data_IF_125239996671
#
_entry.id   IF_125239996671
#
_cell.length_a   1.000
_cell.length_b   1.000
_cell.length_c   1.000
_cell.angle_alpha   90.00
_cell.angle_beta   90.00
_cell.angle_gamma   90.00
#
_symmetry.space_group_name_H-M   'P 1'
#
loop_
_entity.id
_entity.type
_entity.pdbx_description
1 polymer ?
#
# COMPACT_ATOMS: atom_id res chain seq x y z
N UNK A 1 -51.92 55.97 7.49
CA UNK A 1 -50.91 55.53 8.09
C UNK A 1 -50.12 53.84 8.02
N UNK A 2 -51.36 53.28 7.93
CA UNK A 2 -50.69 51.51 7.91
C UNK A 2 -49.85 51.31 6.55
N UNK A 3 -50.66 51.69 5.24
CA UNK A 3 -50.24 51.36 4.26
C UNK A 3 -48.72 52.22 4.14
N UNK A 4 -47.96 53.29 4.52
CA UNK A 4 -47.29 53.77 4.53
C UNK A 4 -45.90 52.91 5.55
N UNK A 5 -46.85 52.36 6.33
CA UNK A 5 -46.04 51.11 7.22
C UNK A 5 -45.06 50.05 6.84
N UNK A 6 -46.29 49.21 6.40
CA UNK A 6 -46.59 48.58 5.24
C UNK A 6 -45.39 47.90 4.31
N UNK A 7 -45.34 49.29 3.62
CA UNK A 7 -44.55 49.69 2.77
C UNK A 7 -42.57 49.95 3.23
N UNK A 8 -42.73 50.82 4.15
CA UNK A 8 -41.37 50.39 5.00
C UNK A 8 -40.80 49.33 5.55
N UNK A 9 -41.82 48.55 5.90
CA UNK A 9 -41.42 47.31 6.72
C UNK A 9 -40.74 46.44 5.10
N UNK A 10 -42.06 46.30 4.16
CA UNK A 10 -41.66 45.33 3.03
C UNK A 10 -39.97 45.66 2.43
N UNK A 11 -39.80 47.57 2.52
CA UNK A 11 -38.77 47.99 2.02
C UNK A 11 -37.66 47.34 3.18
N UNK A 12 -37.37 47.58 4.03
CA UNK A 12 -36.38 47.14 5.11
C UNK A 12 -35.95 45.54 4.51
N UNK A 13 -37.23 44.75 4.66
CA UNK A 13 -37.31 43.40 4.22
C UNK A 13 -35.94 43.19 3.28
N UNK A 14 -36.36 43.86 1.94
CA UNK A 14 -35.91 43.84 0.97
C UNK A 14 -34.38 44.14 1.24
N UNK A 15 -34.23 45.31 2.08
CA UNK A 15 -32.88 45.56 1.96
C UNK A 15 -31.69 44.58 3.05
N UNK A 16 -32.29 43.92 3.91
CA UNK A 16 -32.08 43.13 4.99
C UNK A 16 -31.67 41.25 4.15
N UNK A 17 -32.23 41.14 2.61
CA UNK A 17 -32.50 40.35 2.27
C UNK A 17 -30.99 40.58 0.43
N UNK A 18 -30.45 41.83 0.71
CA UNK A 18 -29.71 42.51 0.04
C UNK A 18 -28.01 42.31 0.56
N UNK A 19 -28.09 41.96 1.87
CA UNK A 19 -26.98 41.83 3.02
C UNK A 19 -26.14 41.02 3.11
N UNK A 20 -26.56 39.42 2.35
CA UNK A 20 -26.12 38.24 2.64
C UNK A 20 -25.14 37.07 1.29
N UNK A 21 -24.74 38.30 0.89
CA UNK A 21 -23.49 37.49 -0.02
C UNK A 21 -21.81 37.78 0.84
N UNK A 22 -21.93 36.81 1.66
CA UNK A 22 -20.44 36.91 2.29
C UNK A 22 -19.21 37.19 1.33
N UNK A 23 -18.36 38.21 1.68
CA UNK A 23 -17.28 38.48 0.66
C UNK A 23 -16.11 37.38 0.63
N UNK A 24 -15.78 36.70 -0.41
CA UNK A 24 -15.13 35.47 -0.53
C UNK A 24 -13.80 35.78 0.09
N UNK A 25 -13.13 36.80 0.21
CA UNK A 25 -11.80 36.85 0.64
C UNK A 25 -11.78 37.19 2.31
N UNK A 26 -13.32 37.28 2.44
CA UNK A 26 -13.77 36.77 4.17
C UNK A 26 -14.08 35.59 4.74
N UNK A 27 -14.37 34.98 3.96
CA UNK A 27 -14.75 33.44 3.82
C UNK A 27 -13.55 32.68 4.04
N UNK A 28 -12.54 33.24 3.05
CA UNK A 28 -11.04 32.29 3.02
C UNK A 28 -10.00 32.93 4.07
N UNK A 29 -10.53 34.29 4.75
CA UNK A 29 -9.97 34.71 6.15
C UNK A 29 -8.63 35.46 5.89
N UNK A 30 -8.72 36.03 4.28
CA UNK A 30 -7.41 36.54 3.55
C UNK A 30 -8.12 37.86 3.04
N UNK A 31 -6.57 38.91 2.94
CA UNK A 31 -6.74 40.04 2.17
C UNK A 31 -7.16 39.87 0.96
N UNK A 32 -7.49 41.20 0.17
CA UNK A 32 -8.27 41.16 -1.29
C UNK A 32 -7.01 41.61 -1.86
N UNK A 33 -5.19 41.76 -1.49
CA UNK A 33 -3.99 41.91 -1.97
C UNK A 33 -3.81 40.16 -1.64
N UNK A 34 -4.42 39.65 -1.11
CA UNK A 34 -3.78 38.31 -0.91
C UNK A 34 -3.31 37.46 -2.28
N UNK A 35 -1.83 36.57 -2.64
CA UNK A 35 -1.23 36.40 -3.55
C UNK A 35 -2.00 35.05 -3.50
N UNK A 36 -1.88 34.12 -4.95
CA UNK A 36 -2.67 32.21 -5.35
C UNK A 36 -1.87 31.56 -4.19
N UNK A 37 -0.58 31.56 -3.61
CA UNK A 37 0.20 30.90 -2.60
C UNK A 37 -0.69 31.30 -1.48
N UNK A 38 -1.19 31.71 -0.70
CA UNK A 38 -1.92 32.32 0.73
C UNK A 38 -2.86 31.96 -0.12
N UNK A 39 -3.79 32.01 -1.14
CA UNK A 39 -5.31 31.95 -1.46
C UNK A 39 -5.49 30.00 -1.33
N UNK A 40 -4.46 29.33 -1.54
CA UNK A 40 -4.29 28.47 -1.65
C UNK A 40 -3.85 28.14 -0.20
N UNK A 41 -3.39 27.90 0.45
CA UNK A 41 -2.59 27.92 1.66
C UNK A 41 -3.73 28.17 2.79
N UNK A 42 -4.72 29.17 2.62
CA UNK A 42 -5.78 29.29 3.55
C UNK A 42 -7.06 28.56 3.31
N UNK A 43 -7.17 27.76 2.07
CA UNK A 43 -8.40 26.88 1.56
C UNK A 43 -7.73 25.85 2.11
N UNK A 44 -6.80 25.10 2.39
CA UNK A 44 -6.31 23.70 2.52
C UNK A 44 -6.62 23.73 4.11
N UNK A 45 -6.18 25.02 4.87
CA UNK A 45 -6.22 25.02 6.81
C UNK A 45 -8.03 24.36 6.55
N UNK A 46 -8.45 25.26 5.64
CA UNK A 46 -10.38 25.91 6.32
C UNK A 46 -11.07 24.27 5.89
N UNK A 47 -10.57 23.72 4.68
CA UNK A 47 -11.23 22.36 3.82
C UNK A 47 -10.59 21.42 4.98
N UNK A 48 -9.31 21.38 5.69
CA UNK A 48 -9.02 20.65 6.76
C UNK A 48 -9.63 20.71 7.93
N UNK A 49 -10.50 21.74 7.90
CA UNK A 49 -10.72 21.87 9.68
C UNK A 49 -12.53 21.69 9.42
N UNK A 50 -13.14 21.92 8.28
CA UNK A 50 -14.21 21.93 7.90
C UNK A 50 -14.70 20.37 7.02
N UNK A 51 -14.02 19.65 6.88
CA UNK A 51 -13.77 18.25 5.78
C UNK A 51 -14.71 17.45 6.61
N UNK A 52 -16.07 16.73 5.80
CA UNK A 52 -17.01 16.00 6.22
C UNK A 52 -16.53 14.70 7.13
N UNK A 53 -15.36 14.54 6.64
CA UNK A 53 -14.84 13.03 7.51
C UNK A 53 -14.62 13.43 8.81
N UNK A 54 -14.36 15.03 9.10
CA UNK A 54 -13.41 14.89 10.85
C UNK A 54 -14.86 15.78 11.62
N UNK A 55 -16.18 16.20 10.56
CA UNK A 55 -17.41 17.02 11.31
C UNK A 55 -18.23 15.51 10.56
N UNK A 56 -18.50 14.16 10.87
CA UNK A 56 -19.97 13.91 11.04
C UNK A 56 -21.11 14.15 11.07
N UNK A 57 -22.06 15.17 10.74
CA UNK A 57 -23.62 15.16 11.38
C UNK A 57 -23.33 16.78 11.37
N UNK A 58 -22.50 17.39 11.33
CA UNK A 58 -22.26 19.06 11.62
C UNK A 58 -23.03 19.68 10.21
N UNK A 59 -24.01 19.80 10.22
CA UNK A 59 -24.58 20.74 9.19
C UNK A 59 -23.98 22.37 9.02
N UNK A 60 -23.16 22.81 10.30
CA UNK A 60 -22.79 23.99 9.94
C UNK A 60 -21.40 24.06 9.83
N UNK A 61 -20.44 22.71 9.96
CA UNK A 61 -19.26 22.48 9.07
C UNK A 61 -19.31 22.41 7.67
N UNK A 62 -20.52 21.78 7.16
CA UNK A 62 -21.07 21.42 5.92
C UNK A 62 -21.23 22.97 5.06
N UNK A 63 -21.79 23.33 5.41
CA UNK A 63 -22.16 25.07 4.92
C UNK A 63 -20.83 25.77 4.56
N UNK A 64 -20.33 25.82 5.87
CA UNK A 64 -19.02 26.62 5.62
C UNK A 64 -17.95 26.08 4.43
N UNK A 65 -17.86 24.60 4.51
CA UNK A 65 -16.93 23.68 3.62
C UNK A 65 -17.39 23.85 2.31
N UNK A 66 -18.87 24.03 1.49
CA UNK A 66 -19.26 24.78 1.20
C UNK A 66 -19.08 26.53 0.11
N UNK A 67 -19.12 26.75 1.24
CA UNK A 67 -18.74 28.52 0.96
C UNK A 67 -17.97 28.54 1.09
N UNK A 68 -16.42 27.95 1.28
CA UNK A 68 -14.71 28.11 1.51
C UNK A 68 -14.41 27.37 -0.03
N UNK A 69 -15.28 26.39 -0.06
CA UNK A 69 -14.79 25.46 -1.89
C UNK A 69 -15.10 26.59 -2.90
N UNK A 70 -16.82 27.14 -2.85
CA UNK A 70 -16.68 28.20 -3.68
C UNK A 70 -16.07 29.47 -3.48
N UNK A 71 -15.76 30.36 -2.63
CA UNK A 71 -14.44 31.38 -2.59
C UNK A 71 -13.32 30.66 -3.28
N UNK A 72 -12.84 29.67 -3.00
CA UNK A 72 -11.42 29.36 -3.75
C UNK A 72 -11.58 29.07 -4.85
N UNK A 73 -12.72 28.40 -5.79
CA UNK A 73 -13.28 28.32 -6.88
C UNK A 73 -12.57 29.68 -8.15
N UNK A 74 -13.78 30.56 -7.17
CA UNK A 74 -13.87 32.20 -7.74
C UNK A 74 -12.14 33.29 -7.67
N UNK A 75 -11.76 32.79 -6.78
CA UNK A 75 -10.45 33.68 -6.57
C UNK A 75 -9.46 32.81 -6.61
N UNK A 76 -9.40 31.45 -7.15
CA UNK A 76 -8.42 30.90 -7.55
C UNK A 76 -7.89 30.99 -9.14
N UNK A 77 -8.92 31.42 -10.12
CA UNK A 77 -8.61 31.55 -11.45
C UNK A 77 -8.37 33.05 -11.55
N UNK A 78 -7.73 33.78 -12.42
CA UNK A 78 -7.32 34.76 -12.41
C UNK A 78 -8.61 35.73 -13.26
N UNK A 79 -8.87 35.36 -14.41
CA UNK A 79 -10.09 35.62 -14.91
C UNK A 79 -11.45 35.91 -14.26
N UNK A 80 -11.50 35.14 -13.64
CA UNK A 80 -13.45 34.99 -12.77
C UNK A 80 -12.81 36.05 -11.44
N UNK A 81 -11.11 35.99 -10.90
CA UNK A 81 -11.37 36.71 -9.76
C UNK A 81 -11.48 38.17 -10.29
N UNK A 82 -10.94 38.44 -11.53
CA UNK A 82 -11.16 40.16 -12.03
C UNK A 82 -12.26 40.08 -12.11
N UNK A 83 -13.32 39.38 -12.54
CA UNK A 83 -14.88 39.55 -12.53
C UNK A 83 -15.29 39.66 -11.19
N UNK A 84 -14.73 39.15 -10.34
CA UNK A 84 -15.44 39.52 -8.93
C UNK A 84 -14.88 40.50 -8.49
N UNK A 85 -13.80 40.87 -8.29
CA UNK A 85 -13.26 42.09 -8.15
C UNK A 85 -13.92 43.35 -8.54
N UNK A 86 -14.56 43.45 -9.73
CA UNK A 86 -14.86 44.43 -10.44
C UNK A 86 -17.03 44.34 -10.30
N UNK A 87 -17.51 43.11 -10.18
CA UNK A 87 -18.82 43.23 -10.56
C UNK A 87 -19.16 42.13 -8.77
N UNK A 88 -18.57 41.80 -8.09
CA UNK A 88 -18.58 41.36 -6.97
C UNK A 88 -19.49 39.81 -7.24
N UNK A 89 -19.93 39.12 -6.74
CA UNK A 89 -20.77 38.03 -6.84
C UNK A 89 -21.94 37.80 -7.47
N UNK A 90 -22.46 38.77 -8.27
CA UNK A 90 -23.35 39.24 -9.49
C UNK A 90 -22.82 38.74 -11.16
N UNK A 91 -21.57 39.13 -10.71
CA UNK A 91 -20.27 39.53 -12.32
C UNK A 91 -20.20 37.31 -12.53
N UNK A 92 -19.88 37.27 -11.31
CA UNK A 92 -19.90 35.89 -11.46
C UNK A 92 -21.03 34.95 -11.97
N UNK A 93 -22.39 34.84 -11.42
CA UNK A 93 -23.52 34.44 -11.54
C UNK A 93 -23.52 34.80 -13.03
N UNK A 94 -23.38 35.95 -13.41
CA UNK A 94 -24.10 36.11 -14.89
C UNK A 94 -23.30 35.76 -15.58
N UNK A 95 -21.60 35.30 -15.49
CA UNK A 95 -20.75 34.61 -16.12
C UNK A 95 -21.00 32.93 -16.34
N UNK A 96 -21.83 32.34 -15.09
CA UNK A 96 -22.00 31.39 -14.89
C UNK A 96 -23.35 30.79 -15.67
N UNK A 97 -24.50 31.83 -15.79
CA UNK A 97 -25.71 31.97 -16.46
C UNK A 97 -25.42 31.90 -17.58
N UNK A 98 -24.49 32.73 -18.45
CA UNK A 98 -23.89 32.97 -19.90
C UNK A 98 -23.46 31.82 -20.41
N UNK A 99 -22.91 30.66 -20.05
CA UNK A 99 -22.26 30.24 -20.71
C UNK A 99 -22.49 28.57 -20.65
N UNK A 100 -24.05 28.46 -20.75
CA UNK A 100 -24.51 26.92 -20.88
C UNK A 100 -24.51 25.86 -19.67
N UNK A 101 -24.58 25.80 -18.66
CA UNK A 101 -24.55 25.12 -17.20
C UNK A 101 -25.01 25.68 -16.39
N UNK A 102 -26.30 26.34 -15.88
CA UNK A 102 -27.27 25.92 -14.44
C UNK A 102 -27.32 24.63 -13.78
N UNK A 103 -25.88 24.81 -12.80
CA UNK A 103 -26.28 23.98 -11.97
C UNK A 103 -26.12 24.05 -10.31
N UNK A 104 -26.82 24.00 -9.36
CA UNK A 104 -27.53 24.01 -8.54
C UNK A 104 -25.79 23.66 -7.24
N UNK A 105 -25.59 24.71 -6.63
CA UNK A 105 -24.26 24.55 -5.52
C UNK A 105 -23.83 23.15 -5.18
N UNK A 106 -24.93 22.25 -4.94
CA UNK A 106 -25.03 20.80 -4.24
C UNK A 106 -24.40 20.15 -5.59
N UNK A 107 -24.94 20.56 -7.08
CA UNK A 107 -24.16 19.56 -8.08
C UNK A 107 -23.01 20.31 -8.63
N UNK A 108 -22.59 21.44 -8.41
CA UNK A 108 -21.19 21.53 -8.17
C UNK A 108 -20.85 20.63 -7.36
N UNK A 109 -20.53 20.25 -5.69
CA UNK A 109 -20.33 19.51 -4.81
C UNK A 109 -20.43 18.03 -5.57
N UNK A 110 -21.32 17.37 -6.11
CA UNK A 110 -21.36 16.03 -6.44
C UNK A 110 -20.37 15.90 -7.89
N UNK A 111 -20.29 16.78 -8.59
CA UNK A 111 -19.20 17.05 -9.25
C UNK A 111 -17.87 17.15 -9.20
N UNK A 112 -17.36 17.61 -7.94
CA UNK A 112 -16.40 17.07 -7.54
C UNK A 112 -15.96 16.28 -6.16
N UNK A 113 -16.59 16.03 -5.58
CA UNK A 113 -16.92 14.78 -4.53
C UNK A 113 -17.51 13.89 -5.38
N UNK A 114 -18.37 13.55 -5.72
CA UNK A 114 -19.26 12.20 -6.12
C UNK A 114 -18.79 11.75 -7.68
N UNK A 115 -18.14 11.62 -8.38
CA UNK A 115 -17.30 11.01 -9.45
C UNK A 115 -15.90 11.47 -9.58
N UNK A 116 -15.27 10.61 -9.40
CA UNK A 116 -13.67 10.36 -9.65
C UNK A 116 -12.95 11.55 -10.23
N UNK A 117 -12.45 11.65 -8.86
CA UNK A 117 -10.98 12.27 -8.75
C UNK A 117 -10.67 13.40 -9.96
N UNK A 118 -11.25 14.54 -10.00
CA UNK A 118 -10.63 15.52 -10.89
C UNK A 118 -10.36 16.64 -10.28
N UNK A 119 -9.29 16.48 -9.09
CA UNK A 119 -8.40 17.07 -8.28
C UNK A 119 -7.49 16.90 -9.15
N UNK A 120 -6.95 18.09 -10.27
CA UNK A 120 -5.87 18.46 -11.27
C UNK A 120 -5.90 17.77 -12.21
N UNK A 121 -6.66 18.90 -13.41
CA UNK A 121 -6.31 19.31 -14.51
C UNK A 121 -5.72 20.79 -14.32
N UNK A 122 -4.93 20.90 -13.73
CA UNK A 122 -3.84 22.05 -13.87
C UNK A 122 -3.02 21.13 -14.81
N UNK A 123 -2.46 21.50 -16.20
CA UNK A 123 -1.70 20.68 -16.91
C UNK A 123 -0.52 20.62 -16.02
N UNK A 124 -0.09 19.51 -14.47
CA UNK A 124 1.10 19.34 -14.17
C UNK A 124 1.48 18.67 -15.33
N UNK A 125 3.09 18.23 -15.40
CA UNK A 125 3.60 17.30 -16.20
C UNK A 125 3.28 16.10 -15.54
N UNK A 126 2.86 15.07 -16.82
CA UNK A 126 2.89 13.63 -17.00
C UNK A 126 3.48 12.90 -15.64
N UNK A 127 2.96 12.17 -15.09
CA UNK A 127 3.60 11.46 -13.97
C UNK A 127 3.50 10.08 -14.31
N UNK A 128 4.49 9.75 -14.40
CA UNK A 128 5.14 8.57 -15.12
C UNK A 128 4.24 7.19 -14.04
N UNK A 129 4.30 6.01 -14.41
CA UNK A 129 3.93 4.95 -13.95
C UNK A 129 4.81 4.34 -12.99
N UNK A 130 4.00 3.89 -11.53
CA UNK A 130 4.64 3.04 -10.63
C UNK A 130 5.46 2.34 -10.90
N UNK A 131 6.45 1.79 -10.33
CA UNK A 131 7.03 0.61 -10.59
C UNK A 131 7.13 -0.60 -9.12
N UNK A 132 6.70 -1.95 -9.01
CA UNK A 132 6.34 -2.31 -8.04
C UNK A 132 7.73 -3.81 -7.86
N UNK A 133 8.25 -3.98 -7.21
CA UNK A 133 9.63 -4.92 -7.29
C UNK A 133 9.08 -5.46 -5.97
N UNK A 134 9.31 -7.09 -5.77
CA UNK A 134 9.27 -7.98 -4.68
C UNK A 134 10.41 -7.91 -4.28
N UNK A 135 10.51 -7.86 -2.72
CA UNK A 135 11.88 -7.85 -2.00
C UNK A 135 11.48 -9.16 -1.30
N UNK A 136 12.57 -9.99 -1.04
CA UNK A 136 12.44 -11.35 -0.36
C UNK A 136 13.22 -11.10 1.14
N UNK A 137 12.44 -11.51 2.63
CA UNK A 137 13.05 -11.42 3.40
C UNK A 137 12.52 -12.13 4.39
N UNK A 138 13.32 -12.46 5.72
CA UNK A 138 13.96 -13.76 6.25
C UNK A 138 12.26 -13.47 7.27
N UNK A 139 11.96 -14.77 7.78
CA UNK A 139 11.50 -14.54 9.40
C UNK A 139 12.12 -14.19 10.01
N UNK A 140 13.20 -14.08 10.44
CA UNK A 140 14.00 -13.79 11.47
C UNK A 140 14.18 -12.57 11.37
N UNK A 141 13.71 -11.56 9.78
CA UNK A 141 14.58 -9.76 9.90
C UNK A 141 12.39 -9.14 10.38
N UNK A 142 11.65 -10.27 9.34
CA UNK A 142 10.53 -9.25 10.34
C UNK A 142 10.58 -9.85 11.71
N UNK A 143 10.52 -10.44 12.25
CA UNK A 143 10.88 -10.76 13.96
C UNK A 143 11.58 -9.68 14.12
N UNK A 144 13.07 -9.42 14.22
CA UNK A 144 13.83 -8.31 14.96
C UNK A 144 13.36 -7.26 14.02
N UNK A 145 13.26 -6.96 13.39
CA UNK A 145 12.88 -5.56 12.15
C UNK A 145 14.99 -5.62 12.02
N UNK A 146 15.18 -4.92 10.73
CA UNK A 146 16.58 -5.03 9.97
C UNK A 146 16.13 -3.59 8.96
N UNK A 147 17.46 -3.53 8.46
CA UNK A 147 18.13 -2.35 7.52
C UNK A 147 18.51 -3.80 6.21
N UNK A 148 17.96 -3.30 5.35
CA UNK A 148 18.35 -4.35 4.51
C UNK A 148 18.75 -3.40 3.06
N UNK A 149 19.57 -4.10 2.20
CA UNK A 149 19.51 -3.18 0.72
C UNK A 149 19.60 -4.06 -0.17
N UNK A 150 18.70 -3.30 -1.16
CA UNK A 150 18.22 -4.19 -2.59
C UNK A 150 18.49 -3.34 -3.76
N UNK A 151 19.37 -4.13 -4.87
CA UNK A 151 19.41 -3.27 -6.35
C UNK A 151 18.09 -3.86 -6.86
N UNK A 152 18.16 -2.49 -8.12
CA UNK A 152 17.26 -2.81 -8.59
C UNK A 152 17.48 -2.02 -10.06
N UNK A 153 17.18 -2.37 -11.11
CA UNK A 153 17.13 -1.87 -12.52
C UNK A 153 16.55 -0.85 -12.67
N UNK A 154 16.91 0.58 -12.27
CA UNK A 154 16.05 1.75 -12.49
C UNK A 154 16.71 2.29 -13.95
N UNK A 155 15.60 3.12 -14.36
CA UNK A 155 16.14 3.99 -15.64
C UNK A 155 16.28 5.18 -15.42
N UNK A 156 17.64 5.76 -16.04
CA UNK A 156 18.12 7.16 -15.41
C UNK A 156 17.84 8.34 -16.71
N UNK A 157 17.35 9.22 -16.58
CA UNK A 157 17.94 10.48 -17.98
C UNK A 157 19.40 9.87 -17.89
N UNK A 158 19.39 10.20 -19.15
CA UNK A 158 21.14 9.82 -19.60
C UNK A 158 22.25 10.91 -19.59
N UNK A 159 22.62 11.17 -18.34
CA UNK A 159 24.11 12.01 -18.20
C UNK A 159 24.37 12.99 -19.16
N UNK A 160 24.81 11.43 -20.59
CA UNK A 160 25.60 12.36 -21.02
C UNK A 160 24.88 13.46 -22.25
N UNK A 161 23.66 13.03 -22.57
CA UNK A 161 22.38 13.81 -23.18
C UNK A 161 22.08 15.03 -22.83
N UNK A 162 21.33 14.64 -21.35
CA UNK A 162 20.76 15.53 -20.73
C UNK A 162 19.58 15.08 -20.97
N UNK A 163 18.93 13.60 -21.52
CA UNK A 163 17.51 13.50 -21.87
C UNK A 163 17.10 13.88 -23.22
N UNK A 164 17.96 14.53 -24.28
CA UNK A 164 17.73 14.95 -25.07
C UNK A 164 17.81 14.16 -26.75
N UNK A 165 18.83 12.91 -25.75
CA UNK A 165 19.04 11.69 -27.15
C UNK A 165 20.76 12.75 -28.02
N UNK A 166 20.80 13.39 -27.88
CA UNK A 166 21.66 14.21 -28.70
C UNK A 166 22.85 14.53 -28.25
N UNK A 167 24.08 13.74 -28.82
CA UNK A 167 25.36 14.31 -28.55
C UNK A 167 25.81 15.81 -28.30
N UNK A 168 24.99 16.46 -28.78
CA UNK A 168 25.19 17.92 -28.67
C UNK A 168 24.23 18.64 -28.11
N UNK A 169 23.30 17.58 -27.29
CA UNK A 169 22.35 18.05 -26.42
C UNK A 169 21.46 19.51 -27.48
N UNK A 170 21.56 19.51 -28.57
CA UNK A 170 20.85 20.17 -30.08
C UNK A 170 19.60 19.53 -30.42
N UNK A 171 18.29 20.19 -30.03
CA UNK A 171 17.58 19.16 -31.03
C UNK A 171 16.38 20.39 -32.05
N UNK A 172 16.18 19.64 -33.03
CA UNK A 172 15.62 20.67 -34.04
C UNK A 172 14.26 19.90 -33.61
N UNK A 173 13.37 21.27 -33.88
CA UNK A 173 11.90 20.61 -34.59
C UNK A 173 11.41 19.97 -35.79
N UNK A 174 10.95 18.88 -35.40
CA UNK A 174 10.56 18.37 -36.52
C UNK A 174 9.92 18.87 -37.96
N UNK A 175 10.61 19.10 -39.03
CA UNK A 175 10.10 19.81 -39.95
C UNK A 175 8.72 18.96 -41.02
N UNK A 176 8.47 17.93 -40.60
CA UNK A 176 7.27 17.43 -41.40
C UNK A 176 6.12 17.39 -40.68
N UNK A 177 6.06 17.73 -38.94
CA UNK A 177 4.73 18.22 -38.66
C UNK A 177 4.85 19.47 -37.47
N UNK A 178 5.92 20.15 -38.47
CA UNK A 178 6.35 21.63 -37.59
C UNK A 178 6.29 21.76 -35.99
N UNK A 179 6.80 20.03 -35.43
CA UNK A 179 6.72 20.16 -33.90
C UNK A 179 5.52 19.53 -33.27
N UNK A 180 4.41 19.27 -33.90
CA UNK A 180 3.59 19.01 -32.95
C UNK A 180 2.96 17.45 -32.69
N UNK A 181 4.09 16.82 -33.47
CA UNK A 181 4.12 15.19 -33.48
C UNK A 181 2.97 14.80 -34.44
N UNK A 182 2.04 14.89 -34.88
CA UNK A 182 1.38 14.42 -35.51
C UNK A 182 0.92 15.15 -37.00
N UNK A 183 0.85 14.47 -37.61
CA UNK A 183 0.42 14.75 -39.47
C UNK A 183 -1.14 14.43 -39.26
N UNK A 184 -2.10 15.21 -40.25
CA UNK A 184 -3.26 14.82 -40.86
C UNK A 184 -2.93 14.65 -42.14
N UNK A 185 -3.77 13.74 -41.75
CA UNK A 185 -3.87 12.53 -43.59
C UNK A 185 -5.07 12.34 -44.00
N UNK A 186 -5.55 12.97 -44.61
CA UNK A 186 -6.92 12.74 -45.41
C UNK A 186 -6.87 11.67 -46.32
N UNK A 187 -7.73 10.64 -46.10
CA UNK A 187 -8.23 9.38 -46.67
C UNK A 187 -9.11 9.20 -47.48
N UNK A 188 -9.31 9.39 -48.44
CA UNK A 188 -10.69 9.22 -49.54
C UNK A 188 -11.00 7.55 -49.13
N UNK A 189 -12.54 8.28 -48.64
CA UNK A 189 -13.29 6.28 -48.52
C UNK A 189 -14.04 6.41 -49.53
N UNK A 190 -14.61 7.13 -50.52
CA UNK A 190 -15.30 6.82 -51.27
C UNK A 190 -15.52 8.19 -52.33
N UNK A 191 -15.05 8.11 -54.13
CA UNK A 191 -15.31 9.05 -54.24
C UNK A 191 -16.15 10.26 -54.01
N UNK A 192 -15.56 11.69 -53.76
CA UNK A 192 -16.00 12.89 -53.42
C UNK A 192 -15.85 12.93 -51.34
N UNK A 193 -15.59 11.04 -51.26
CA UNK A 193 -15.82 11.68 -49.41
C UNK A 193 -14.26 11.39 -48.63
N UNK A 194 -14.32 12.22 -47.81
CA UNK A 194 -12.80 12.54 -47.43
C UNK A 194 -12.70 12.37 -46.04
N UNK A 195 -11.84 11.61 -44.94
CA UNK A 195 -11.91 11.73 -44.00
C UNK A 195 -10.47 12.13 -43.39
N UNK A 196 -10.14 13.21 -42.46
CA UNK A 196 -9.51 13.40 -42.25
C UNK A 196 -8.94 12.55 -40.68
N UNK A 197 -7.76 11.55 -41.22
CA UNK A 197 -7.03 11.16 -39.60
C UNK A 197 -6.14 11.80 -39.05
N UNK A 198 -5.87 12.03 -37.69
CA UNK A 198 -5.05 12.40 -37.04
C UNK A 198 -3.52 10.65 -36.92
N UNK A 199 -2.24 10.82 -37.73
CA UNK A 199 -1.39 9.77 -37.60
C UNK A 199 0.19 9.95 -37.21
N UNK A 200 0.52 9.66 -36.30
CA UNK A 200 2.22 9.86 -35.47
C UNK A 200 2.85 10.00 -37.20
N UNK A 201 3.61 11.02 -36.36
CA UNK A 201 4.86 11.44 -37.67
C UNK A 201 5.36 10.53 -37.80
N UNK A 202 5.62 10.06 -38.77
CA UNK A 202 6.60 9.21 -39.21
C UNK A 202 8.04 9.17 -38.96
N UNK A 203 9.07 10.60 -39.48
CA UNK A 203 9.74 11.31 -39.38
C UNK A 203 10.53 11.64 -37.99
N UNK A 204 9.41 11.64 -36.83
CA UNK A 204 9.91 12.35 -35.45
C UNK A 204 9.58 10.93 -34.35
N UNK A 205 9.29 10.29 -34.97
CA UNK A 205 8.11 9.23 -34.44
C UNK A 205 7.37 9.50 -33.21
N UNK A 206 6.49 10.56 -33.58
CA UNK A 206 5.54 11.25 -32.39
C UNK A 206 6.06 11.94 -31.72
N UNK A 207 7.63 12.48 -31.51
CA UNK A 207 8.02 13.42 -30.23
C UNK A 207 8.11 14.80 -31.20
N UNK A 208 7.91 15.05 -32.35
CA UNK A 208 7.65 16.27 -32.60
C UNK A 208 8.81 17.00 -32.90
N UNK A 209 10.15 16.17 -32.33
CA UNK A 209 11.65 16.71 -32.53
C UNK A 209 12.66 16.14 -32.97
N UNK A 210 13.47 16.08 -33.72
CA UNK A 210 14.73 15.06 -34.09
C UNK A 210 15.96 15.66 -34.29
N UNK A 211 16.61 14.70 -33.88
CA UNK A 211 18.00 15.16 -33.28
C UNK A 211 19.20 14.63 -34.76
N UNK A 212 19.82 15.49 -34.99
CA UNK A 212 21.07 15.34 -36.07
C UNK A 212 22.56 14.26 -35.80
N UNK A 213 22.71 14.33 -34.51
CA UNK A 213 24.11 13.68 -33.17
C UNK A 213 23.61 12.76 -32.70
N UNK A 214 23.06 11.65 -33.32
CA UNK A 214 22.73 10.38 -31.56
C UNK A 214 23.89 10.37 -31.11
N UNK A 215 22.88 10.49 -29.61
CA UNK A 215 23.74 10.35 -28.18
C UNK A 215 24.77 8.61 -28.18
N UNK A 216 25.63 8.68 -28.06
CA UNK A 216 26.38 7.26 -28.10
C UNK A 216 26.58 6.48 -26.98
N UNK A 217 25.84 7.06 -25.81
CA UNK A 217 25.71 6.58 -24.45
C UNK A 217 24.28 5.94 -24.60
N UNK A 218 23.04 6.57 -24.87
CA UNK A 218 21.58 5.92 -25.13
C UNK A 218 21.17 5.95 -26.18
N UNK A 219 22.23 5.85 -27.47
CA UNK A 219 21.79 5.72 -28.81
C UNK A 219 20.23 6.13 -29.27
N UNK A 220 19.61 7.77 -28.70
CA UNK A 220 18.89 8.43 -28.75
C UNK A 220 17.86 7.77 -27.92
N UNK A 221 17.37 6.84 -26.96
CA UNK A 221 17.17 6.71 -26.13
C UNK A 221 16.62 7.51 -25.10
N UNK A 222 17.58 8.02 -24.85
CA UNK A 222 16.88 9.61 -23.96
C UNK A 222 17.55 9.16 -22.48
N UNK A 223 17.16 7.62 -21.94
CA UNK A 223 17.52 7.48 -20.67
C UNK A 223 18.07 5.79 -20.60
N UNK A 224 18.79 5.39 -19.84
CA UNK A 224 19.45 4.33 -19.47
C UNK A 224 18.93 3.35 -18.29
N UNK A 225 18.86 2.28 -18.21
CA UNK A 225 19.08 1.56 -17.22
C UNK A 225 20.26 1.30 -16.58
N UNK A 226 20.35 1.82 -15.18
CA UNK A 226 21.55 1.71 -14.27
C UNK A 226 20.87 0.57 -13.25
N UNK A 227 21.93 -0.32 -12.32
CA UNK A 227 21.81 -1.01 -10.85
C UNK A 227 21.51 0.24 -10.15
N UNK A 228 20.39 0.40 -9.04
CA UNK A 228 20.73 1.73 -8.25
C UNK A 228 20.19 0.87 -6.97
N UNK A 229 20.79 0.90 -5.90
CA UNK A 229 20.48 0.41 -4.47
C UNK A 229 19.94 1.46 -3.95
N UNK A 230 18.81 1.02 -3.35
CA UNK A 230 17.77 1.23 -2.24
C UNK A 230 17.57 0.83 -0.46
N UNK A 231 17.49 1.70 -0.09
CA UNK A 231 18.11 0.91 1.29
C UNK A 231 16.42 0.90 1.89
N UNK A 232 15.93 -0.34 2.21
CA UNK A 232 15.24 -0.95 2.79
C UNK A 232 14.70 -0.97 4.49
N UNK A 233 14.03 -0.11 5.18
CA UNK A 233 13.57 -0.54 6.78
C UNK A 233 12.33 -1.36 6.84
N UNK A 234 12.75 -2.45 7.01
CA UNK A 234 11.74 -3.52 8.01
C UNK A 234 11.63 -3.41 9.15
N UNK A 235 10.31 -3.10 9.56
CA UNK A 235 9.93 -2.52 10.76
C UNK A 235 9.28 -4.34 11.58
N UNK A 236 9.86 -3.77 12.92
CA UNK A 236 9.78 -5.41 13.83
C UNK A 236 8.09 -5.53 13.63
N UNK A 237 7.77 -7.05 13.59
CA UNK A 237 6.73 -7.92 13.22
C UNK A 237 5.55 -7.17 12.04
N UNK A 238 6.51 -6.66 10.87
CA UNK A 238 5.45 -5.94 9.48
C UNK A 238 5.22 -7.32 9.48
N UNK A 239 3.67 -6.91 8.30
CA UNK A 239 2.56 -7.61 8.27
C UNK A 239 3.61 -8.48 6.64
N UNK A 240 3.37 -10.06 6.19
CA UNK A 240 3.44 -10.06 5.22
C UNK A 240 2.96 -9.70 4.13
N UNK A 241 3.65 -9.38 3.00
CA UNK A 241 3.01 -8.99 1.51
C UNK A 241 2.82 -7.34 1.71
N UNK A 242 3.06 -6.86 2.40
CA UNK A 242 3.05 -5.16 3.03
C UNK A 242 4.01 -4.38 2.37
N UNK A 243 3.33 -3.73 1.44
CA UNK A 243 4.05 -2.13 1.14
C UNK A 243 4.89 -1.08 1.52
N UNK A 244 5.75 -0.99 0.89
CA UNK A 244 6.66 0.45 1.26
C UNK A 244 6.69 1.17 -0.36
N UNK A 245 6.38 2.77 -0.02
CA UNK A 245 6.44 3.08 -1.17
C UNK A 245 7.82 4.50 -0.92
N UNK A 246 8.34 4.41 -1.75
CA UNK A 246 9.12 5.26 -2.11
C UNK A 246 8.66 6.27 -3.30
N UNK A 247 8.52 7.68 -2.81
CA UNK A 247 7.72 8.78 -3.82
C UNK A 247 8.93 9.21 -4.90
N UNK A 248 8.70 9.29 -6.03
CA UNK A 248 9.32 9.69 -6.75
C UNK A 248 11.02 8.97 -7.77
N UNK A 249 10.71 7.48 -7.08
CA UNK A 249 11.91 6.72 -7.27
C UNK A 249 11.72 5.84 -8.36
N UNK A 250 10.14 5.70 -8.60
CA UNK A 250 10.26 4.78 -10.40
C UNK A 250 11.41 5.13 -11.21
N UNK A 251 10.83 4.91 -12.59
CA UNK A 251 11.80 5.25 -13.73
C UNK A 251 11.79 6.36 -14.03
N UNK A 252 13.19 7.34 -14.68
CA UNK A 252 12.71 8.44 -14.80
C UNK A 252 13.07 8.94 -15.96
N UNK A 253 11.87 9.70 -16.63
CA UNK A 253 12.11 10.18 -17.93
C UNK A 253 12.01 11.61 -18.29
N UNK A 254 12.41 12.34 -19.31
CA UNK A 254 12.52 13.72 -19.69
C UNK A 254 11.28 14.39 -19.74
N UNK A 255 10.60 12.74 -20.03
CA UNK A 255 8.41 13.78 -20.34
C UNK A 255 7.98 13.28 -19.04
N UNK A 256 7.68 13.12 -18.36
CA UNK A 256 7.19 12.86 -17.10
C UNK A 256 8.30 12.97 -15.70
N UNK A 257 7.37 13.08 -14.38
CA UNK A 257 7.94 13.37 -13.23
C UNK A 257 8.10 11.62 -13.23
N UNK A 258 8.95 10.94 -12.48
CA UNK A 258 9.13 9.97 -12.16
C UNK A 258 7.67 9.19 -11.06
N UNK A 259 6.98 8.23 -11.15
CA UNK A 259 5.94 7.36 -9.92
C UNK A 259 7.14 6.90 -9.13
N UNK A 260 6.28 6.32 -8.06
CA UNK A 260 6.58 5.55 -7.01
C UNK A 260 7.09 4.18 -6.65
N UNK A 261 8.06 4.43 -6.40
CA UNK A 261 9.05 2.35 -6.37
C UNK A 261 7.87 1.96 -4.74
N UNK A 262 7.52 0.89 -5.49
CA UNK A 262 6.39 0.30 -4.22
C UNK A 262 7.37 -1.24 -4.18
N UNK A 263 7.77 -1.45 -2.85
CA UNK A 263 8.35 -2.40 -2.61
C UNK A 263 7.33 -3.58 -1.95
N UNK A 264 7.44 -4.62 -2.06
CA UNK A 264 6.49 -5.53 -1.78
C UNK A 264 7.30 -6.30 -0.92
N UNK A 265 7.04 -6.58 0.75
CA UNK A 265 7.84 -7.25 1.53
C UNK A 265 7.27 -9.06 1.57
N UNK A 266 8.10 -9.70 0.90
CA UNK A 266 7.84 -11.46 0.52
C UNK A 266 8.33 -11.96 1.55
N UNK A 267 7.74 -12.80 2.78
CA UNK A 267 8.72 -13.92 3.56
C UNK A 267 9.92 -15.06 2.54
N UNK A 268 10.54 -14.57 2.86
CA UNK A 268 11.90 -16.06 2.12
C UNK A 268 11.10 -17.23 2.62
N UNK A 269 11.14 -18.33 1.71
CA UNK A 269 10.80 -19.65 2.26
C UNK A 269 12.21 -20.08 3.41
N UNK A 270 11.92 -20.74 4.62
CA UNK A 270 12.56 -21.55 5.26
C UNK A 270 13.61 -22.13 4.26
N UNK A 271 14.82 -21.94 4.70
CA UNK A 271 16.15 -22.51 3.86
C UNK A 271 17.02 -22.81 5.65
N UNK A 272 17.85 -23.92 5.27
CA UNK A 272 18.90 -24.54 6.34
C UNK A 272 19.63 -23.03 7.12
N UNK A 273 20.13 -22.54 5.44
CA UNK A 273 21.30 -21.08 5.73
C UNK A 273 20.53 -20.18 6.91
N UNK A 274 19.03 -20.23 7.23
CA UNK A 274 18.49 -18.77 7.74
C UNK A 274 18.65 -19.55 9.51
N UNK A 275 18.85 -20.59 9.80
CA UNK A 275 18.84 -21.42 10.92
C UNK A 275 19.83 -22.44 11.40
N UNK A 276 21.47 -22.08 11.20
CA UNK A 276 22.26 -23.07 11.05
C UNK A 276 22.24 -24.15 12.49
N UNK A 277 21.45 -23.77 13.19
CA UNK A 277 21.26 -24.51 14.39
C UNK A 277 20.70 -25.93 14.54
N UNK A 278 19.57 -25.81 13.43
CA UNK A 278 18.59 -26.71 13.74
C UNK A 278 18.73 -27.29 11.90
N UNK A 279 19.74 -28.25 11.95
CA UNK A 279 20.02 -29.26 10.94
C UNK A 279 19.14 -30.27 10.45
N UNK A 280 17.55 -30.21 11.35
CA UNK A 280 17.04 -31.22 10.53
C UNK A 280 15.60 -31.21 9.55
N UNK A 281 16.04 -29.80 9.26
CA UNK A 281 14.96 -28.86 8.37
C UNK A 281 13.94 -28.63 9.17
N UNK A 282 13.67 -28.16 10.71
CA UNK A 282 12.56 -28.02 11.12
C UNK A 282 12.52 -26.30 11.13
N UNK A 283 11.38 -25.94 10.87
CA UNK A 283 11.55 -24.59 10.75
C UNK A 283 10.31 -23.28 11.51
N UNK A 284 10.94 -22.33 12.14
CA UNK A 284 9.73 -21.82 12.20
C UNK A 284 8.48 -21.33 11.05
N UNK A 285 7.34 -21.36 11.20
CA UNK A 285 6.30 -21.21 10.56
C UNK A 285 5.35 -20.06 10.93
N UNK A 286 5.31 -19.01 9.80
CA UNK A 286 4.44 -17.63 10.34
C UNK A 286 3.04 -17.37 10.03
N UNK A 287 1.68 -17.68 10.82
CA UNK A 287 0.49 -17.68 10.25
C UNK A 287 0.17 -16.27 11.03
N UNK A 288 -0.65 -15.06 10.44
CA UNK A 288 -0.60 -13.94 11.22
C UNK A 288 0.71 -13.46 12.40
N UNK A 289 0.01 -13.47 13.73
CA UNK A 289 1.06 -13.11 14.56
C UNK A 289 1.84 -14.49 15.24
N UNK A 290 1.40 -15.59 15.03
CA UNK A 290 1.70 -16.88 15.40
C UNK A 290 2.78 -17.57 14.87
N UNK A 291 3.48 -18.29 15.71
CA UNK A 291 4.70 -19.02 14.73
C UNK A 291 3.91 -20.45 15.17
N UNK A 292 4.32 -21.28 14.48
CA UNK A 292 4.55 -23.07 14.59
C UNK A 292 5.92 -23.34 14.06
N UNK A 293 5.81 -24.48 15.24
CA UNK A 293 7.04 -25.16 15.23
C UNK A 293 6.70 -26.90 15.55
N UNK A 294 7.03 -27.39 14.79
CA UNK A 294 7.28 -29.14 14.67
C UNK A 294 8.32 -29.47 15.79
N UNK A 295 7.87 -30.03 17.00
CA UNK A 295 9.06 -30.94 17.89
C UNK A 295 8.98 -32.25 17.45
N UNK A 296 9.59 -32.98 16.92
CA UNK A 296 10.24 -34.53 16.92
C UNK A 296 10.54 -35.08 18.30
N UNK A 297 9.49 -36.04 18.91
CA UNK A 297 9.82 -36.65 20.03
C UNK A 297 10.49 -38.15 19.70
N UNK A 298 10.78 -39.24 20.00
CA UNK A 298 10.87 -40.53 20.35
C UNK A 298 10.02 -41.33 20.96
N UNK A 299 9.24 -42.57 20.69
CA UNK A 299 8.56 -43.00 21.20
C UNK A 299 8.82 -43.17 22.94
N UNK A 300 9.89 -43.23 23.47
CA UNK A 300 10.43 -42.98 24.78
C UNK A 300 10.66 -41.88 25.37
N UNK A 301 10.77 -40.84 25.02
CA UNK A 301 10.47 -39.56 25.14
C UNK A 301 8.77 -39.11 25.24
N UNK A 302 7.91 -39.80 24.39
CA UNK A 302 6.89 -39.54 23.89
C UNK A 302 5.68 -40.17 25.09
N UNK A 303 6.28 -41.02 25.75
CA UNK A 303 5.83 -42.32 26.90
C UNK A 303 6.23 -41.95 28.61
N UNK A 304 7.66 -42.04 28.42
CA UNK A 304 7.96 -41.80 29.81
C UNK A 304 8.33 -40.11 30.45
N UNK A 305 8.45 -39.40 29.69
CA UNK A 305 8.78 -38.64 29.83
C UNK A 305 10.04 -38.01 29.77
N UNK A 306 10.32 -37.21 31.15
CA UNK A 306 11.97 -36.80 31.39
C UNK A 306 12.80 -36.62 30.33
N UNK A 307 12.48 -35.05 29.82
CA UNK A 307 12.76 -34.94 28.40
C UNK A 307 13.13 -33.39 29.05
N UNK A 308 13.97 -32.66 28.18
CA UNK A 308 13.93 -31.13 28.03
C UNK A 308 14.74 -31.10 26.73
N UNK A 309 13.88 -30.11 25.81
CA UNK A 309 14.44 -29.17 24.39
C UNK A 309 14.72 -27.73 24.99
N UNK A 310 16.40 -27.45 24.45
CA UNK A 310 16.15 -26.01 23.89
C UNK A 310 16.08 -25.16 22.95
N UNK A 311 14.81 -24.88 22.39
CA UNK A 311 14.32 -24.40 21.26
C UNK A 311 14.59 -22.99 20.96
N UNK A 312 15.96 -22.33 20.46
CA UNK A 312 16.37 -21.12 19.98
C UNK A 312 15.47 -20.19 18.93
N UNK A 313 15.08 -19.33 19.23
CA UNK A 313 14.35 -18.15 18.84
C UNK A 313 14.86 -17.78 18.03
N UNK A 314 13.87 -16.83 17.04
CA UNK A 314 14.82 -15.93 16.08
C UNK A 314 15.26 -14.70 16.74
N UNK A 315 15.44 -14.28 17.95
CA UNK A 315 15.81 -13.53 18.43
C UNK A 315 16.76 -14.25 19.47
N UNK A 316 17.39 -15.10 19.22
CA UNK A 316 18.47 -15.83 19.72
C UNK A 316 18.18 -15.89 21.55
N UNK A 317 17.10 -16.04 21.88
CA UNK A 317 16.26 -16.33 23.05
C UNK A 317 16.10 -17.45 23.29
N UNK A 318 15.95 -18.42 24.16
CA UNK A 318 16.03 -19.73 24.73
C UNK A 318 14.34 -20.07 25.13
N UNK A 319 13.84 -20.74 24.54
CA UNK A 319 12.35 -21.40 25.17
C UNK A 319 12.75 -22.87 25.12
N UNK A 320 12.26 -22.82 26.73
CA UNK A 320 12.42 -24.68 26.93
C UNK A 320 11.29 -25.04 26.88
N UNK A 321 11.13 -26.12 26.20
CA UNK A 321 9.95 -27.86 26.02
C UNK A 321 10.82 -28.56 26.94
N UNK A 322 9.54 -29.54 27.41
CA UNK A 322 9.86 -30.44 28.21
C UNK A 322 8.42 -30.86 29.17
N UNK A 323 9.06 -32.58 29.46
CA UNK A 323 7.96 -33.07 30.38
C UNK A 323 8.82 -33.78 31.48
N UNK A 324 8.12 -33.37 32.61
CA UNK A 324 8.59 -34.19 33.84
C UNK A 324 8.46 -36.21 33.59
N UNK A 325 8.79 -36.75 34.46
CA UNK A 325 8.90 -38.34 34.35
C UNK A 325 7.25 -38.66 34.67
N UNK A 326 6.82 -39.63 33.50
CA UNK A 326 5.37 -40.12 33.53
C UNK A 326 4.32 -39.46 32.76
N UNK A 327 4.58 -38.28 32.37
CA UNK A 327 4.33 -37.48 31.96
C UNK A 327 4.20 -37.94 30.14
N UNK A 328 3.02 -38.70 29.46
CA UNK A 328 2.84 -38.42 27.96
C UNK A 328 2.50 -37.63 27.52
N UNK A 329 3.11 -37.39 25.95
CA UNK A 329 2.52 -37.18 24.88
C UNK A 329 1.92 -37.46 24.08
N UNK A 330 1.14 -37.30 23.25
CA UNK A 330 0.50 -37.67 22.42
C UNK A 330 0.94 -37.24 21.06
N UNK A 331 1.08 -37.80 20.02
CA UNK A 331 1.47 -37.95 18.62
C UNK A 331 0.40 -36.82 18.08
N UNK A 332 0.73 -35.89 17.95
CA UNK A 332 -0.30 -33.73 17.24
C UNK A 332 -0.37 -33.60 18.22
N UNK A 333 0.05 -33.98 19.43
CA UNK A 333 -0.52 -32.94 20.90
C UNK A 333 0.45 -31.12 20.01
N UNK A 334 -0.57 -30.42 20.84
CA UNK A 334 0.26 -29.00 20.16
C UNK A 334 -0.10 -28.42 21.48
N UNK A 335 1.08 -27.88 22.25
CA UNK A 335 1.10 -26.78 23.29
C UNK A 335 1.48 -25.75 23.04
N UNK A 336 0.64 -24.76 23.65
CA UNK A 336 0.45 -23.10 23.22
C UNK A 336 1.66 -22.48 24.45
N UNK A 337 2.98 -21.99 23.49
CA UNK A 337 3.28 -21.34 25.05
C UNK A 337 3.05 -19.52 24.34
N UNK A 338 2.86 -18.97 25.12
CA UNK A 338 1.99 -18.02 25.10
C UNK A 338 3.20 -16.40 25.39
N UNK A 339 2.70 -15.79 24.66
CA UNK A 339 4.26 -14.67 24.09
C UNK A 339 5.08 -14.83 23.51
N UNK A 340 5.63 -16.43 23.06
CA UNK A 340 6.46 -16.40 21.91
C UNK A 340 6.26 -16.76 20.29
N UNK A 341 5.30 -15.76 20.22
CA UNK A 341 4.43 -15.59 18.56
C UNK A 341 5.85 -14.31 18.06
N UNK A 342 5.31 -14.24 17.17
CA UNK A 342 5.10 -13.07 16.40
C UNK A 342 5.08 -11.39 16.80
N UNK A 343 5.99 -10.40 16.94
CA UNK A 343 5.64 -9.14 17.48
C UNK A 343 4.24 -8.78 16.59
N UNK A 344 3.74 -8.10 17.61
CA UNK A 344 2.36 -7.94 16.73
C UNK A 344 2.90 -5.88 16.14
N UNK A 345 2.12 -6.04 15.16
CA UNK A 345 2.97 -4.70 14.37
C UNK A 345 1.45 -3.60 14.56
N UNK A 346 2.02 -2.40 14.40
CA UNK A 346 1.16 -1.47 15.25
C UNK A 346 1.05 -0.47 14.04
N UNK A 347 0.29 0.64 13.67
CA UNK A 347 0.45 2.11 12.59
C UNK A 347 1.53 3.16 13.75
N UNK A 348 1.21 2.80 14.65
CA UNK A 348 1.73 4.13 15.62
C UNK A 348 3.22 3.50 15.57
N UNK A 349 4.18 2.90 14.89
CA UNK A 349 4.94 2.21 14.89
C UNK A 349 5.85 1.62 16.17
N UNK A 350 7.24 1.70 16.77
CA UNK A 350 7.84 1.16 17.93
C UNK A 350 7.48 1.75 19.44
N UNK A 351 5.89 2.49 19.27
CA UNK A 351 5.61 2.90 20.61
C UNK A 351 6.03 2.25 21.92
N UNK A 352 6.26 2.88 22.77
CA UNK A 352 7.18 2.09 24.44
C UNK A 352 5.80 1.66 24.63
N UNK A 353 4.59 1.75 24.69
CA UNK A 353 3.57 0.82 24.96
C UNK A 353 3.14 -0.55 24.69
N UNK A 354 3.38 -0.92 23.30
CA UNK A 354 2.79 -1.69 22.32
C UNK A 354 4.58 -2.68 22.42
N UNK A 355 5.68 -2.39 22.85
CA UNK A 355 6.81 -3.14 22.59
C UNK A 355 6.79 -4.63 23.11
N UNK A 356 5.73 -5.03 23.75
CA UNK A 356 6.25 -6.12 24.52
C UNK A 356 4.49 -7.04 24.11
N UNK A 357 3.51 -6.64 22.86
CA UNK A 357 2.45 -7.61 22.20
C UNK A 357 2.89 -8.34 21.59
N UNK A 358 3.44 -9.63 21.71
CA UNK A 358 3.53 -11.29 20.91
C UNK A 358 1.95 -11.83 20.45
N UNK A 359 2.24 -12.55 19.63
CA UNK A 359 1.58 -13.81 19.68
C UNK A 359 1.20 -15.00 20.39
N UNK A 360 1.56 -16.24 20.06
CA UNK A 360 1.78 -17.35 20.44
C UNK A 360 2.53 -18.21 19.52
N UNK A 361 3.17 -19.04 20.31
CA UNK A 361 4.41 -19.87 19.68
C UNK A 361 3.30 -21.19 19.91
N UNK A 362 2.73 -22.13 18.62
CA UNK A 362 2.34 -23.46 18.97
C UNK A 362 3.25 -24.77 18.15
N UNK A 363 3.79 -25.10 19.48
CA UNK A 363 4.49 -26.44 19.15
C UNK A 363 3.71 -27.46 18.55
N UNK A 364 3.79 -28.21 17.93
CA UNK A 364 3.23 -29.59 17.50
C UNK A 364 4.07 -30.67 17.94
N UNK A 365 3.80 -32.04 18.38
CA UNK A 365 4.75 -32.72 18.78
C UNK A 365 4.05 -33.85 18.09
N UNK A 366 5.28 -34.56 17.30
CA UNK A 366 5.45 -35.43 15.98
C UNK A 366 6.31 -36.66 16.78
N UNK A 367 5.55 -37.73 17.42
CA UNK A 367 6.24 -38.99 17.84
C UNK A 367 6.90 -39.98 16.36
N UNK A 368 7.57 -40.13 16.73
CA UNK A 368 8.37 -41.19 15.25
C UNK A 368 8.66 -42.58 16.15
N UNK A 369 7.76 -43.77 15.73
CA UNK A 369 8.19 -44.96 16.00
C UNK A 369 9.33 -45.88 15.42
N UNK A 370 9.93 -46.32 16.05
CA UNK A 370 11.30 -47.50 15.47
C UNK A 370 10.90 -47.97 14.06
N UNK A 371 11.79 -47.84 12.90
CA UNK A 371 11.50 -48.90 12.17
C UNK A 371 10.89 -50.17 12.07
N UNK A 372 11.81 -50.69 13.03
CA UNK A 372 12.18 -52.18 12.98
C UNK A 372 12.38 -52.70 15.19
N UNK A 373 11.57 -53.11 15.38
CA UNK A 373 12.24 -53.85 17.30
C UNK A 373 12.67 -55.12 16.68
N UNK A 374 13.85 -54.90 17.61
CA UNK A 374 14.38 -56.17 18.51
C UNK A 374 13.66 -57.43 18.70
N UNK A 375 13.97 -58.14 18.59
CA UNK A 375 12.95 -59.92 18.48
C UNK A 375 12.90 -59.50 20.31
N UNK A 376 13.96 -59.26 21.10
CA UNK A 376 14.01 -59.35 22.65
C UNK A 376 13.19 -58.47 23.34
N UNK A 377 13.01 -56.96 22.65
CA UNK A 377 12.69 -55.87 22.98
C UNK A 377 10.61 -55.87 22.54
N UNK A 378 10.44 -56.57 21.08
CA UNK A 378 9.17 -57.38 20.88
C UNK A 378 8.49 -57.93 22.24
N UNK A 379 9.45 -59.36 22.50
CA UNK A 379 8.78 -60.31 23.23
C UNK A 379 8.67 -59.46 24.57
N UNK A 380 9.64 -58.53 25.29
CA UNK A 380 9.23 -57.51 26.45
C UNK A 380 8.17 -56.31 26.31
N UNK A 381 7.88 -56.29 25.50
CA UNK A 381 6.70 -54.71 25.06
C UNK A 381 5.67 -55.69 24.94
N UNK A 382 5.66 -57.16 24.49
CA UNK A 382 4.24 -57.73 24.63
C UNK A 382 3.32 -57.89 26.02
N UNK A 383 5.00 -58.71 27.14
CA UNK A 383 4.69 -59.16 28.34
C UNK A 383 4.21 -57.72 28.86
N UNK A 384 4.94 -56.41 29.10
CA UNK A 384 4.72 -56.05 29.47
C UNK A 384 3.12 -55.22 29.10
N UNK A 385 2.45 -55.00 28.22
CA UNK A 385 1.64 -54.43 27.56
C UNK A 385 0.42 -55.46 27.71
N UNK A 386 0.49 -56.83 27.67
CA UNK A 386 -0.58 -57.62 28.59
C UNK A 386 -0.64 -57.42 29.61
N UNK A 387 0.08 -57.17 30.90
CA UNK A 387 0.14 -57.21 32.34
C UNK A 387 -0.94 -55.46 32.20
N UNK A 388 -0.99 -54.91 31.43
CA UNK A 388 -1.32 -52.84 31.35
C UNK A 388 -2.88 -53.17 31.27
N UNK A 389 -3.49 -53.91 29.81
CA UNK A 389 -4.35 -54.55 29.15
C UNK A 389 -5.46 -55.49 30.59
N UNK A 390 -4.96 -56.25 31.18
CA UNK A 390 -5.56 -56.60 32.20
C UNK A 390 -5.80 -55.86 33.17
N UNK A 391 -5.20 -54.63 33.60
CA UNK A 391 -5.02 -53.74 34.68
C UNK A 391 -6.53 -52.73 34.33
N UNK A 392 -6.41 -52.54 33.04
CA UNK A 392 -7.67 -51.57 32.66
C UNK A 392 -9.06 -52.01 32.23
N UNK A 393 -9.24 -53.43 32.06
CA UNK A 393 -10.41 -54.09 32.30
C UNK A 393 -10.76 -54.28 30.42
N UNK A 394 -9.46 -53.97 30.13
CA UNK A 394 -10.00 -53.74 28.02
C UNK A 394 -9.75 -55.31 27.90
N UNK A 395 -10.86 -56.08 27.32
CA UNK A 395 -10.53 -57.26 26.88
C UNK A 395 -10.54 -57.12 25.49
N UNK A 396 -10.10 -56.80 24.30
CA UNK A 396 -10.64 -56.78 22.86
C UNK A 396 -10.51 -58.27 22.66
N UNK A 397 -10.28 -58.98 22.94
CA UNK A 397 -10.03 -60.62 22.71
C UNK A 397 -11.04 -61.00 22.64
N UNK A 398 -12.56 -61.36 23.50
CA UNK A 398 -13.05 -61.94 23.68
C UNK A 398 -14.16 -62.56 23.08
N UNK A 399 -13.86 -61.96 21.22
CA UNK A 399 -14.75 -62.76 20.58
C UNK A 399 -14.19 -63.06 19.35
N UNK A 400 -12.44 -63.03 19.19
CA UNK A 400 -11.47 -63.77 18.37
C UNK A 400 -10.83 -64.86 19.04
N UNK A 401 -11.70 -66.16 18.43
CA UNK A 401 -11.48 -67.75 18.71
C UNK A 401 -9.85 -67.91 18.19
N UNK A 402 -8.78 -67.13 18.15
CA UNK A 402 -7.23 -67.01 17.97
C UNK A 402 -6.64 -67.76 19.28
N UNK A 403 -5.54 -69.00 18.54
CA UNK A 403 -5.29 -69.45 20.08
C UNK A 403 -4.32 -68.36 20.27
N UNK A 404 -3.77 -68.84 21.71
CA UNK A 404 -2.47 -67.86 22.08
C UNK A 404 -0.89 -68.21 21.11
N UNK A 405 -0.71 -66.94 20.89
CA UNK A 405 0.90 -67.27 19.96
C UNK A 405 1.45 -68.05 20.92
N UNK A 406 2.01 -69.20 20.54
CA UNK A 406 2.90 -70.28 21.01
C UNK A 406 3.65 -70.37 19.95
N UNK A 407 3.92 -69.62 18.71
CA UNK A 407 5.01 -69.50 17.87
C UNK A 407 5.88 -67.93 17.66
N UNK A 408 6.66 -67.68 18.28
CA UNK A 408 7.78 -66.80 18.04
C UNK A 408 8.68 -67.79 18.75
#
# INVERSE_FOLDING_TARGET
>A
MLAKIAALVLLLSLLQLALCAEDYYKVLGVDRSANDKQLKTAYRQLSKKFHPDKNPGDDTAKEKFVSVSEAYEVLSDPETRQIYDRHGHEGVQNKRNGGGGGGDPFDLFSRFFGGHGHFGSSAGEPRGHNVEVKVEISLRDFYNGATSEFQWNKQHICETCEGTGSKDKQVDHCSACNGHGVRIVKKQLAPGMFQQMQMRCDVCGGRGKTIRNVCPTCHGMRVEKKPTTVTLKIERGAKRDSRVAYENEADESPDWVAGDLLVTLAEKSPSPEDNPDHVDGMYFRRKGDDLYWTEVLSLREAWMGAWTRNLTHLDQHVVRLGRERGQVVQNGHVETVAGEGMPKWHEDGDSVYHKHEFGNLYVTYEVVLPDQMDKAMEKDFWALWETWRKKQGVDLHKDSGRPAHDEL
#
